data_IF_707857470528
#
_entry.id   IF_707857470528
#
_cell.length_a   1.000
_cell.length_b   1.000
_cell.length_c   1.000
_cell.angle_alpha   90.00
_cell.angle_beta   90.00
_cell.angle_gamma   90.00
#
_symmetry.space_group_name_H-M   'P 1'
#
loop_
_entity.id
_entity.type
_entity.pdbx_description
1 polymer ?
#
# COMPACT_ATOMS: atom_id res chain seq x y z
N UNK A 1 11.33 10.99 -30.54
CA UNK A 1 10.61 9.83 -30.06
C UNK A 1 9.37 9.44 -29.16
N UNK A 2 8.29 9.76 -29.67
CA UNK A 2 7.51 9.55 -28.57
C UNK A 2 6.66 7.86 -28.84
N UNK A 3 7.61 7.59 -27.42
CA UNK A 3 7.66 6.24 -27.08
C UNK A 3 6.34 5.33 -27.40
N UNK A 4 5.91 4.40 -27.90
CA UNK A 4 5.26 3.67 -28.11
C UNK A 4 4.18 3.62 -26.56
N UNK A 5 3.32 4.08 -25.86
CA UNK A 5 2.65 3.78 -24.96
C UNK A 5 2.00 2.68 -25.11
N UNK A 6 2.02 1.43 -24.78
CA UNK A 6 1.25 0.21 -24.83
C UNK A 6 -0.09 0.51 -23.86
N UNK A 7 -1.18 0.58 -24.31
CA UNK A 7 -2.32 0.59 -23.19
C UNK A 7 -2.28 0.16 -22.40
N UNK A 8 -1.97 -0.77 -21.56
CA UNK A 8 -1.79 -1.07 -20.39
C UNK A 8 -0.57 -0.63 -19.68
N UNK A 9 0.88 0.07 -20.19
CA UNK A 9 1.22 0.99 -19.55
C UNK A 9 0.93 2.16 -19.19
N UNK A 10 0.06 2.95 -20.07
CA UNK A 10 -1.08 3.68 -19.95
C UNK A 10 -1.76 3.86 -18.68
N UNK A 11 -2.63 2.76 -19.05
CA UNK A 11 -3.55 2.37 -17.72
C UNK A 11 -2.71 2.38 -16.35
N UNK A 12 -1.97 1.52 -16.40
CA UNK A 12 -1.14 1.58 -14.94
C UNK A 12 -0.49 2.69 -15.00
N UNK A 13 0.12 3.74 -15.88
CA UNK A 13 0.70 5.30 -15.37
C UNK A 13 -0.72 6.22 -14.87
N UNK A 14 -1.93 6.25 -15.38
CA UNK A 14 -3.65 6.73 -14.71
C UNK A 14 -3.09 6.32 -13.34
N UNK A 15 -3.42 4.32 -12.90
CA UNK A 15 -3.72 4.15 -12.46
C UNK A 15 -2.75 4.16 -10.87
N UNK A 16 -1.67 4.54 -11.30
CA UNK A 16 -0.31 4.76 -9.91
C UNK A 16 -0.94 5.82 -9.64
N UNK A 17 -0.80 6.97 -10.96
CA UNK A 17 -0.84 8.32 -10.18
C UNK A 17 -1.99 8.74 -8.92
N UNK A 18 -3.33 8.33 -9.70
CA UNK A 18 -4.91 7.72 -8.89
C UNK A 18 -4.55 7.20 -7.16
N UNK A 19 -3.45 6.43 -7.23
CA UNK A 19 -3.27 5.98 -6.03
C UNK A 19 -2.40 6.78 -5.03
N UNK A 20 -1.43 7.84 -5.72
CA UNK A 20 0.06 8.22 -5.15
C UNK A 20 -1.56 9.65 -4.81
N UNK A 21 -2.19 10.08 -5.42
CA UNK A 21 -3.19 11.14 -5.31
C UNK A 21 -4.15 10.63 -3.98
N UNK A 22 -4.68 10.09 -3.67
CA UNK A 22 -6.10 9.30 -3.02
C UNK A 22 -5.04 8.65 -2.01
N UNK A 23 -3.98 8.08 -2.25
CA UNK A 23 -3.16 7.58 -0.59
C UNK A 23 -2.85 8.70 0.35
N UNK A 24 -2.14 9.75 -0.48
CA UNK A 24 -1.78 11.12 0.04
C UNK A 24 -3.27 11.89 0.71
N UNK A 25 -4.31 11.65 0.12
CA UNK A 25 -5.76 12.50 0.83
C UNK A 25 -5.94 11.75 2.00
N UNK A 26 -5.89 10.27 1.85
CA UNK A 26 -5.97 9.55 3.03
C UNK A 26 -5.38 9.28 4.11
N UNK A 27 -4.20 9.75 4.15
CA UNK A 27 -3.17 10.11 5.11
C UNK A 27 -3.40 11.44 5.76
N UNK A 28 -3.46 12.79 5.00
CA UNK A 28 -3.75 13.97 5.66
C UNK A 28 -5.28 13.91 6.10
N UNK A 29 -6.52 13.20 5.64
CA UNK A 29 -7.70 13.67 5.98
C UNK A 29 -8.16 12.67 6.87
N UNK A 30 -8.93 13.33 7.99
CA UNK A 30 -9.61 11.85 9.36
C UNK A 30 -9.96 10.71 8.67
N UNK A 31 -9.43 9.40 9.87
CA UNK A 31 -9.41 8.35 9.32
C UNK A 31 -10.92 7.55 9.74
N UNK A 32 -11.70 8.30 9.85
CA UNK A 32 -13.16 8.21 10.27
C UNK A 32 -14.39 8.47 9.60
N UNK A 33 -15.36 7.70 9.74
CA UNK A 33 -16.53 8.46 9.11
C UNK A 33 -16.80 7.40 7.32
N UNK A 34 -17.94 8.02 6.84
CA UNK A 34 -18.19 7.60 5.37
C UNK A 34 -17.25 8.11 4.31
N UNK A 35 -16.23 9.55 4.64
CA UNK A 35 -15.78 9.83 3.53
C UNK A 35 -13.99 8.93 3.85
N UNK A 36 -14.02 8.99 5.14
CA UNK A 36 -12.39 7.36 4.69
C UNK A 36 -12.70 6.06 4.45
N UNK A 37 -14.01 5.55 4.46
CA UNK A 37 -14.25 4.60 3.67
C UNK A 37 -14.38 4.99 2.25
N UNK A 38 -15.15 5.94 1.32
CA UNK A 38 -15.27 5.68 0.52
C UNK A 38 -13.82 6.36 -0.65
N UNK A 39 -13.20 6.66 0.04
CA UNK A 39 -11.50 7.16 -0.41
C UNK A 39 -11.00 6.23 -0.55
N UNK A 40 -10.95 5.13 1.08
CA UNK A 40 -9.89 3.81 1.13
C UNK A 40 -10.50 3.20 -0.05
N UNK A 41 -11.93 2.27 -0.34
CA UNK A 41 -12.47 1.54 -1.26
C UNK A 41 -11.71 1.72 -2.56
N UNK A 42 -11.76 3.16 -3.19
CA UNK A 42 -11.11 3.75 -4.21
C UNK A 42 -9.80 4.00 -3.98
N UNK A 43 -9.08 3.45 -2.92
CA UNK A 43 -7.43 3.87 -3.31
C UNK A 43 -7.28 1.53 -3.34
N UNK A 44 -8.09 1.12 -2.97
CA UNK A 44 -7.55 -0.16 -2.61
C UNK A 44 -8.19 -0.60 -4.47
N UNK A 45 -9.25 -0.46 -4.47
CA UNK A 45 -9.53 -0.66 -6.22
C UNK A 45 -8.44 0.02 -7.07
N UNK A 46 -7.99 1.10 -7.08
CA UNK A 46 -6.98 1.72 -7.87
C UNK A 46 -5.58 0.87 -7.61
N UNK A 47 -5.51 0.54 -6.51
CA UNK A 47 -4.41 -0.23 -6.43
C UNK A 47 -4.21 -1.29 -6.94
N UNK A 48 -5.37 -2.25 -6.46
CA UNK A 48 -5.16 -4.03 -6.97
C UNK A 48 -5.26 -3.37 -8.59
N UNK A 49 -6.08 -2.52 -9.08
CA UNK A 49 -5.59 -2.75 -10.69
C UNK A 49 -4.33 -1.65 -11.23
N UNK A 50 -4.02 -1.08 -10.45
CA UNK A 50 -2.53 -0.62 -10.82
C UNK A 50 -1.59 -1.84 -10.79
N UNK A 51 -1.61 -2.56 -9.85
CA UNK A 51 -0.47 -3.59 -9.59
C UNK A 51 -0.94 -4.94 -10.36
N UNK A 52 -1.92 -5.01 -10.65
CA UNK A 52 -2.34 -6.11 -11.58
C UNK A 52 -2.08 -5.56 -13.34
N UNK A 53 -1.93 -3.93 -13.67
CA UNK A 53 -1.86 -3.35 -14.68
C UNK A 53 0.01 -3.84 -14.72
N UNK A 54 0.71 -3.58 -13.36
CA UNK A 54 2.36 -3.78 -13.67
C UNK A 54 3.17 -5.13 -13.90
N UNK A 55 1.85 -6.23 -13.10
CA UNK A 55 2.15 -7.28 -13.81
C UNK A 55 2.30 -7.92 -15.13
N UNK A 56 1.73 -7.19 -16.39
CA UNK A 56 1.14 -7.19 -17.19
C UNK A 56 2.43 -6.48 -18.53
N UNK A 57 2.92 -5.67 -17.68
CA UNK A 57 4.18 -4.22 -18.58
C UNK A 57 5.86 -5.00 -18.23
N UNK A 58 5.68 -5.29 -19.50
CA UNK A 58 7.25 -6.09 -19.74
C UNK A 58 8.73 -4.62 -20.09
N UNK A 59 8.18 -3.61 -20.30
CA UNK A 59 9.14 -2.80 -21.13
C UNK A 59 10.30 -2.42 -20.88
N UNK A 60 10.71 -2.98 -19.65
CA UNK A 60 12.09 -2.85 -18.39
C UNK A 60 13.22 -3.69 -19.06
N UNK A 61 12.88 -4.75 -18.95
CA UNK A 61 13.57 -5.81 -19.00
C UNK A 61 13.22 -6.91 -20.60
N UNK A 62 12.01 -6.69 -20.70
CA UNK A 62 11.00 -7.89 -21.90
C UNK A 62 10.94 -9.14 -20.76
N UNK A 63 10.62 -8.90 -19.79
CA UNK A 63 10.89 -10.26 -19.25
C UNK A 63 10.54 -10.09 -17.07
N UNK A 64 9.79 -10.79 -16.38
CA UNK A 64 9.60 -10.37 -15.10
C UNK A 64 10.78 -9.88 -14.58
N UNK A 65 10.46 -9.20 -13.71
CA UNK A 65 11.62 -8.18 -12.81
C UNK A 65 11.06 -7.45 -11.58
N UNK A 66 11.90 -6.71 -11.29
CA UNK A 66 12.16 -6.64 -9.45
C UNK A 66 10.21 -5.89 -9.45
N UNK A 67 10.11 -4.87 -10.55
CA UNK A 67 9.02 -4.16 -10.46
C UNK A 67 7.52 -5.08 -10.59
N UNK A 68 7.79 -6.31 -11.32
CA UNK A 68 6.57 -7.39 -10.38
C UNK A 68 6.71 -8.00 -9.28
N UNK A 69 7.92 -8.30 -9.11
CA UNK A 69 8.18 -8.77 -7.27
C UNK A 69 7.26 -7.67 -6.62
N UNK A 70 7.75 -6.19 -6.91
CA UNK A 70 6.93 -5.41 -6.00
C UNK A 70 5.68 -5.36 -5.94
N UNK A 71 5.15 -5.41 -7.78
CA UNK A 71 3.68 -5.13 -7.32
C UNK A 71 2.96 -6.90 -6.47
N UNK A 72 3.67 -7.80 -6.69
CA UNK A 72 2.95 -9.08 -5.85
C UNK A 72 3.17 -8.73 -4.35
N UNK A 73 4.55 -7.99 -3.88
CA UNK A 73 4.25 -7.68 -2.62
C UNK A 73 3.00 -6.93 -1.98
N UNK A 74 3.36 -5.71 -3.10
CA UNK A 74 2.15 -4.47 -2.78
C UNK A 74 0.92 -5.37 -2.86
N UNK A 75 0.59 -5.93 -3.42
CA UNK A 75 -0.78 -6.98 -3.55
C UNK A 75 -1.14 -7.75 -2.38
N UNK A 76 -0.24 -7.88 -1.81
CA UNK A 76 0.07 -9.34 -0.88
C UNK A 76 -0.42 -7.88 0.43
N UNK A 77 0.25 -6.76 0.29
CA UNK A 77 0.03 -6.42 2.13
C UNK A 77 -1.45 -5.37 1.54
N UNK A 78 -2.56 -4.91 0.58
CA UNK A 78 -3.15 -4.90 0.34
C UNK A 78 -4.40 -5.95 0.71
N UNK A 79 -4.47 -7.10 0.45
CA UNK A 79 -5.09 -8.46 1.30
C UNK A 79 -4.41 -8.15 2.25
N UNK A 80 -4.02 -8.77 2.81
CA UNK A 80 -3.37 -8.52 4.45
C UNK A 80 -3.88 -7.30 5.00
N UNK A 81 -3.91 -6.46 4.86
CA UNK A 81 -4.74 -4.98 5.25
C UNK A 81 -6.42 -5.10 5.33
N UNK A 82 -6.93 -5.65 4.09
CA UNK A 82 -8.28 -5.66 4.19
C UNK A 82 -8.64 -7.10 4.70
N UNK A 83 -8.20 -8.61 4.41
CA UNK A 83 -8.84 -9.52 4.91
C UNK A 83 -9.18 -9.20 6.81
N UNK A 84 -8.25 -8.85 7.36
CA UNK A 84 -8.93 -8.74 8.93
C UNK A 84 -9.53 -7.76 9.44
N UNK A 85 -9.98 -6.60 8.61
CA UNK A 85 -11.56 -5.90 8.10
C UNK A 85 -12.43 -6.11 7.82
N UNK A 86 -12.55 -7.05 6.87
CA UNK A 86 -13.60 -7.45 6.59
C UNK A 86 -14.19 -9.54 7.52
N UNK A 87 -13.36 -10.17 7.98
CA UNK A 87 -13.21 -10.94 8.88
C UNK A 87 -14.76 -11.16 9.67
N UNK A 88 -15.41 -11.76 9.95
CA UNK A 88 -16.27 -11.93 11.24
C UNK A 88 -15.97 -12.91 12.13
N UNK A 89 -15.83 -13.06 13.62
CA UNK A 89 -15.50 -11.68 13.92
C UNK A 89 -14.28 -11.12 13.82
N UNK A 90 -14.13 -10.19 13.48
CA UNK A 90 -13.20 -9.26 13.60
C UNK A 90 -12.59 -9.30 14.56
N UNK A 91 -10.96 -9.78 14.37
CA UNK A 91 -9.79 -9.77 15.21
C UNK A 91 -9.26 -8.75 16.26
N UNK A 92 -9.09 -8.60 17.57
CA UNK A 92 -8.70 -7.75 18.47
C UNK A 92 -8.13 -6.54 18.21
N UNK A 93 -6.70 -6.81 16.89
CA UNK A 93 -5.58 -6.19 16.62
C UNK A 93 -6.09 -5.50 15.25
N UNK A 94 -7.29 -6.14 14.63
CA UNK A 94 -8.14 -5.19 13.13
C UNK A 94 -7.28 -4.05 12.65
N UNK A 95 -7.46 -3.19 13.73
CA UNK A 95 -7.24 -1.68 13.12
C UNK A 95 -5.92 -1.13 12.94
N UNK A 96 -5.11 -1.99 13.73
CA UNK A 96 -3.82 -1.74 13.45
C UNK A 96 -3.11 -2.70 12.70
N UNK A 97 -3.07 -3.85 12.29
CA UNK A 97 -3.11 -4.81 11.58
C UNK A 97 -3.43 -4.05 9.59
N UNK A 98 -4.76 -3.41 10.19
CA UNK A 98 -5.07 -2.69 8.78
C UNK A 98 -4.47 -1.06 8.06
N UNK A 99 -4.09 -0.79 9.37
CA UNK A 99 -3.44 0.33 9.49
C UNK A 99 -2.10 0.21 8.70
N UNK A 100 -1.43 -0.63 9.63
CA UNK A 100 0.00 -0.96 9.11
C UNK A 100 0.07 -1.43 7.67
N UNK A 101 -0.62 -2.68 7.16
CA UNK A 101 -0.28 -2.92 5.88
C UNK A 101 -0.99 -1.94 5.04
N UNK A 102 -2.35 -1.45 4.84
CA UNK A 102 -2.73 -0.34 3.73
C UNK A 102 -1.30 0.54 3.92
N UNK A 103 -1.00 1.35 5.28
CA UNK A 103 0.18 2.35 4.65
C UNK A 103 1.28 1.70 4.26
N UNK A 104 1.97 0.32 4.46
CA UNK A 104 2.74 0.14 3.63
C UNK A 104 2.89 -0.31 2.19
N UNK A 105 1.37 -0.56 1.79
CA UNK A 105 1.36 -0.66 0.34
C UNK A 105 1.64 0.88 -0.22
N UNK A 106 1.21 1.64 0.14
CA UNK A 106 1.42 3.08 -0.06
C UNK A 106 2.76 3.17 -0.45
N UNK A 107 4.02 2.98 0.14
CA UNK A 107 5.37 2.98 0.56
C UNK A 107 5.80 2.50 -1.13
N UNK A 108 5.60 1.42 -1.95
CA UNK A 108 5.84 1.04 -2.88
C UNK A 108 5.99 1.74 -4.48
N UNK A 109 4.69 2.82 -4.39
CA UNK A 109 4.26 2.98 -5.60
C UNK A 109 5.08 4.61 -5.15
N UNK A 110 4.93 5.25 -4.27
CA UNK A 110 6.11 6.56 -3.94
C UNK A 110 7.47 6.38 -4.14
N UNK A 111 7.97 5.06 -3.86
CA UNK A 111 9.49 4.84 -4.51
C UNK A 111 9.25 4.23 -6.07
N UNK A 112 8.22 3.69 -6.52
CA UNK A 112 8.07 3.73 -7.86
C UNK A 112 8.39 4.84 -8.95
N UNK A 113 7.60 5.78 -8.71
CA UNK A 113 7.33 6.73 -8.62
C UNK A 113 8.25 7.56 -8.80
N UNK A 114 9.01 8.30 -7.50
CA UNK A 114 10.79 8.69 -7.04
C UNK A 114 11.53 8.22 -8.55
N UNK A 115 11.53 6.64 -8.54
CA UNK A 115 12.67 5.83 -9.52
C UNK A 115 12.36 5.97 -11.10
N UNK A 116 11.05 6.61 -11.18
CA UNK A 116 10.73 6.82 -13.10
C UNK A 116 10.96 8.64 -13.23
N UNK A 117 10.62 9.12 -12.17
CA UNK A 117 10.71 10.32 -12.57
C UNK A 117 12.48 10.79 -12.32
N UNK A 118 13.16 10.18 -11.55
CA UNK A 118 14.59 10.23 -11.52
C UNK A 118 15.80 9.32 -13.07
N UNK A 119 14.64 8.76 -13.34
CA UNK A 119 15.55 7.90 -14.52
C UNK A 119 14.78 8.81 -15.90
N UNK A 120 13.97 9.45 -15.89
CA UNK A 120 13.20 10.76 -16.45
C UNK A 120 14.10 12.02 -17.00
N UNK A 121 14.71 11.89 -15.44
CA UNK A 121 15.17 13.62 -15.44
C UNK A 121 17.22 13.93 -15.14
N UNK A 122 17.31 12.73 -14.34
CA UNK A 122 18.61 12.64 -14.79
C UNK A 122 19.42 12.07 -16.02
N UNK A 123 20.92 12.28 -16.24
CA UNK A 123 21.40 11.48 -17.65
C UNK A 123 21.47 9.86 -17.68
N UNK A 124 20.89 9.51 -17.15
CA UNK A 124 20.61 7.77 -16.79
C UNK A 124 21.27 6.93 -18.56
N UNK A 125 22.00 6.56 -18.57
CA UNK A 125 22.47 5.43 -19.16
C UNK A 125 22.86 4.54 -19.48
N UNK A 126 22.71 4.01 -17.79
CA UNK A 126 22.57 2.33 -18.14
C UNK A 126 21.84 1.98 -16.87
N UNK A 127 21.08 0.32 -17.23
CA UNK A 127 20.28 -0.14 -16.50
C UNK A 127 21.01 -0.39 -14.85
N UNK A 128 22.07 -0.22 -14.42
CA UNK A 128 22.75 -0.36 -13.22
C UNK A 128 22.63 0.83 -12.48
N UNK A 129 22.50 1.99 -13.24
CA UNK A 129 22.28 3.43 -12.73
C UNK A 129 20.83 3.63 -12.55
N UNK A 130 19.54 2.72 -13.32
CA UNK A 130 18.35 3.00 -12.76
C UNK A 130 18.15 1.63 -11.69
N UNK A 131 18.95 0.64 -11.37
CA UNK A 131 18.67 -0.29 -10.32
C UNK A 131 19.36 0.53 -8.96
N UNK A 132 20.48 1.19 -9.35
CA UNK A 132 20.64 1.98 -8.22
C UNK A 132 20.34 3.04 -7.51
N UNK A 133 18.99 3.93 -8.52
CA UNK A 133 17.98 5.09 -8.35
C UNK A 133 17.01 3.78 -7.44
N UNK A 134 16.55 2.87 -8.15
CA UNK A 134 15.17 2.22 -7.61
C UNK A 134 15.99 1.54 -5.99
N UNK A 135 16.89 1.51 -6.08
CA UNK A 135 17.51 1.08 -4.44
C UNK A 135 17.29 1.88 -3.54
N UNK A 136 18.41 3.27 -4.05
CA UNK A 136 17.90 4.48 -3.21
C UNK A 136 17.01 5.10 -2.83
N UNK A 137 15.91 5.09 -3.72
CA UNK A 137 14.38 5.82 -3.78
C UNK A 137 13.89 5.03 -2.94
N UNK A 138 13.85 3.46 -2.85
CA UNK A 138 13.35 2.44 -1.95
C UNK A 138 13.84 2.25 -0.34
N UNK A 139 14.90 2.44 -0.37
CA UNK A 139 15.38 2.45 0.80
C UNK A 139 14.78 3.97 1.87
N UNK A 140 15.32 4.88 1.33
CA UNK A 140 14.71 6.34 1.63
C UNK A 140 13.81 6.60 1.87
N UNK A 141 12.12 6.25 1.00
CA UNK A 141 10.72 6.13 1.23
C UNK A 141 10.92 4.79 2.03
N UNK A 142 11.58 4.04 1.86
CA UNK A 142 10.97 3.01 3.24
C UNK A 142 11.32 3.08 4.89
N UNK A 143 12.51 4.17 5.41
CA UNK A 143 12.53 5.03 6.50
C UNK A 143 11.84 5.93 6.66
N UNK A 144 11.33 6.69 5.77
CA UNK A 144 10.02 7.67 5.90
C UNK A 144 8.91 7.12 6.52
N UNK A 145 8.62 6.06 5.59
CA UNK A 145 7.69 5.31 5.98
C UNK A 145 7.49 4.55 7.15
N UNK A 146 8.77 3.88 7.44
CA UNK A 146 8.43 3.90 8.84
C UNK A 146 8.72 4.51 9.84
N UNK A 147 9.50 5.45 9.35
CA UNK A 147 9.18 6.57 10.58
C UNK A 147 7.46 7.07 10.90
N UNK A 148 7.31 7.72 9.76
CA UNK A 148 5.97 7.99 10.03
C UNK A 148 4.77 6.54 10.01
N UNK A 149 4.88 5.58 9.80
CA UNK A 149 4.06 4.94 10.58
C UNK A 149 4.26 4.49 12.10
N UNK A 150 5.25 4.37 12.16
CA UNK A 150 5.76 4.10 13.95
C UNK A 150 4.69 5.55 14.53
N UNK A 151 4.95 6.52 13.96
CA UNK A 151 4.72 7.68 14.77
C UNK A 151 3.21 7.27 14.80
N UNK A 152 2.47 7.24 14.14
CA UNK A 152 1.14 7.46 13.97
C UNK A 152 0.65 6.46 14.04
N UNK A 153 0.79 5.35 14.14
CA UNK A 153 0.38 4.26 14.45
C UNK A 153 -0.93 3.81 15.86
N UNK A 154 -2.24 3.24 15.56
CA UNK A 154 -3.45 3.09 16.52
C UNK A 154 -2.67 2.66 17.62
N UNK A 155 -3.62 3.05 18.81
CA UNK A 155 -3.51 1.92 20.15
C UNK A 155 -4.04 0.73 19.87
N UNK A 156 -2.74 -0.54 20.88
CA UNK A 156 -4.06 -1.81 20.34
C UNK A 156 -4.92 -1.72 21.34
N UNK A 157 -6.15 -2.37 20.96
CA UNK A 157 -7.87 -2.57 21.44
C UNK A 157 -7.59 -3.14 22.73
N UNK A 158 -8.05 -2.76 23.43
CA UNK A 158 -7.58 -3.68 24.87
C UNK A 158 -8.77 -4.95 24.70
N UNK A 159 -8.46 -5.98 25.05
CA UNK A 159 -9.34 -7.19 25.65
C UNK A 159 -10.26 -6.98 26.52
N UNK A 160 -12.06 -7.11 25.56
CA UNK A 160 -12.89 -6.64 26.07
C UNK A 160 -13.43 -7.73 27.16
N UNK A 161 -12.98 -7.17 28.60
CA UNK A 161 -12.69 -7.74 30.08
C UNK A 161 -14.70 -8.13 29.77
N UNK A 162 -15.69 -8.54 29.09
CA UNK A 162 -16.92 -8.19 29.15
C UNK A 162 -17.34 -10.13 29.51
N UNK A 163 -16.67 -10.91 29.08
CA UNK A 163 -17.48 -12.12 29.25
C UNK A 163 -16.81 -12.96 30.42
N UNK A 164 -16.46 -12.82 31.16
CA UNK A 164 -15.54 -13.33 32.38
C UNK A 164 -16.41 -12.89 33.81
N UNK A 165 -17.21 -11.86 33.68
CA UNK A 165 -18.30 -11.23 34.87
C UNK A 165 -19.72 -11.75 34.56
N UNK A 166 -20.26 -12.75 33.85
CA UNK A 166 -21.52 -13.19 33.93
C UNK A 166 -21.71 -14.37 34.03
N UNK A 167 -20.15 -15.46 34.34
CA UNK A 167 -20.62 -16.64 34.47
C UNK A 167 -20.43 -16.86 36.16
N UNK A 168 -19.24 -15.89 36.96
CA UNK A 168 -19.73 -16.06 38.62
C UNK A 168 -20.79 -15.50 39.21
N UNK A 169 -21.65 -14.67 38.88
CA UNK A 169 -23.20 -14.44 39.34
C UNK A 169 -24.44 -15.73 39.41
N UNK A 170 -23.69 -16.68 38.80
CA UNK A 170 -24.84 -18.20 38.75
C UNK A 170 -24.49 -18.99 39.73
N UNK A 171 -23.87 -19.18 40.89
CA UNK A 171 -24.06 -19.61 41.92
C UNK A 171 -25.54 -20.01 42.56
N UNK A 172 -26.09 -21.44 43.17
CA UNK A 172 -27.10 -21.63 43.30
C UNK A 172 -26.78 -21.87 45.02
N UNK A 173 -27.78 -21.08 45.71
CA UNK A 173 -27.69 -21.00 47.22
C UNK A 173 -29.06 -22.67 47.62
#
# INVERSE_FOLDING_TARGET
MIAHLTPTGAIHAVLAMLCLVAGLIQFLRPKRGAGHRARGYFYVYAMLASDAATLLVYRFTGHFNAFHVAAIVNFTLIVLAIVPLLRTPRPANWRRTHYNFIAWSYASPVSAAITNIAARLLPVTTRDQVALIALVASLVTMMIAYSLIRKHRPPVDAPTMSSGLVEQSGAPS
#
